data_IF_221257956772
#
_entry.id   IF_221257956772
#
_cell.length_a   1.000
_cell.length_b   1.000
_cell.length_c   1.000
_cell.angle_alpha   90.00
_cell.angle_beta   90.00
_cell.angle_gamma   90.00
#
_symmetry.space_group_name_H-M   'P 1'
#
loop_
_entity.id
_entity.type
_entity.pdbx_description
1 polymer ?
#
# COMPACT_ATOMS: atom_id res chain seq x y z
N UNK A 1 24.32 7.83 -1.32
CA UNK A 1 23.83 8.57 -1.83
C UNK A 1 22.79 8.91 -0.94
N UNK A 2 22.21 10.14 -0.66
CA UNK A 2 20.44 10.15 0.17
C UNK A 2 19.48 9.60 -0.29
N UNK A 3 18.93 9.37 -0.49
CA UNK A 3 17.38 8.74 -0.59
C UNK A 3 16.27 9.69 -0.66
N UNK A 4 16.20 10.91 -1.84
CA UNK A 4 15.10 11.67 -2.02
C UNK A 4 13.94 11.29 -2.82
N UNK A 5 14.11 9.92 -3.35
CA UNK A 5 12.68 9.63 -4.12
C UNK A 5 11.92 8.73 -3.61
N UNK A 6 10.61 8.88 -4.24
CA UNK A 6 9.37 8.03 -3.29
C UNK A 6 8.69 7.02 -4.19
N UNK A 7 8.47 6.10 -4.41
CA UNK A 7 7.50 5.66 -5.54
C UNK A 7 6.08 5.16 -4.71
N UNK A 8 5.22 5.49 -5.51
CA UNK A 8 3.47 4.76 -4.87
C UNK A 8 3.11 4.53 -6.25
N UNK A 9 3.27 2.39 -5.45
CA UNK A 9 2.28 2.01 -6.83
C UNK A 9 1.00 2.19 -6.86
N UNK A 10 -0.18 2.82 -7.42
CA UNK A 10 -1.76 3.16 -7.32
C UNK A 10 -2.14 2.73 -8.03
N UNK A 11 -1.68 1.71 -9.10
CA UNK A 11 -2.61 1.69 -10.19
C UNK A 11 -3.85 0.53 -9.48
N UNK A 12 -3.60 -0.21 -9.11
CA UNK A 12 -4.58 -1.48 -8.83
C UNK A 12 -5.89 -0.79 -8.71
N UNK A 13 -6.57 -2.08 -9.06
CA UNK A 13 -8.16 -1.85 -9.01
C UNK A 13 -8.87 -2.00 -8.10
N UNK A 14 -8.26 -2.31 -7.04
CA UNK A 14 -9.29 -2.31 -5.49
C UNK A 14 -10.86 -2.95 -5.68
N UNK A 15 -10.40 -4.05 -6.30
CA UNK A 15 -11.75 -5.32 -6.24
C UNK A 15 -12.10 -5.48 -4.55
N UNK A 16 -11.26 -5.25 -3.68
CA UNK A 16 -11.52 -5.83 -2.26
C UNK A 16 -12.69 -5.08 -1.99
N UNK A 17 -13.05 -3.80 -2.34
CA UNK A 17 -14.01 -2.83 -1.82
C UNK A 17 -14.76 -2.35 -2.77
N UNK A 18 -15.06 -3.16 -3.98
CA UNK A 18 -16.32 -2.95 -4.20
C UNK A 18 -17.55 -2.97 -3.20
N UNK A 19 -19.44 -2.47 -3.95
CA UNK A 19 -18.88 -1.60 -5.22
C UNK A 19 -17.92 -0.04 -4.89
N UNK A 20 -17.71 0.30 -3.47
CA UNK A 20 -17.46 1.79 -2.98
C UNK A 20 -16.27 2.03 -3.89
N UNK A 21 -15.29 1.12 -4.65
CA UNK A 21 -13.80 1.36 -5.94
C UNK A 21 -14.41 1.13 -6.86
N UNK A 22 -15.59 1.39 -7.03
CA UNK A 22 -16.02 1.36 -9.37
C UNK A 22 -15.84 2.78 -9.19
N UNK A 23 -15.82 3.70 -8.67
CA UNK A 23 -16.05 4.78 -9.34
C UNK A 23 -14.70 5.82 -8.48
N UNK A 24 -14.67 5.03 -7.40
CA UNK A 24 -13.13 6.15 -6.43
C UNK A 24 -11.81 5.13 -6.36
N UNK A 25 -10.66 5.75 -6.40
CA UNK A 25 -9.52 4.52 -6.22
C UNK A 25 -9.62 4.40 -4.85
N UNK A 26 -9.20 2.96 -4.24
CA UNK A 26 -9.31 2.38 -2.86
C UNK A 26 -8.24 3.64 -2.06
N UNK A 27 -7.14 4.08 -2.79
CA UNK A 27 -5.87 4.80 -1.68
C UNK A 27 -7.17 6.35 -1.70
N UNK A 28 -7.88 6.69 -2.41
CA UNK A 28 -8.89 7.68 -1.79
C UNK A 28 -10.44 7.06 -0.42
N UNK A 29 -9.71 6.15 -0.37
CA UNK A 29 -10.86 5.89 0.81
C UNK A 29 -10.49 6.83 1.92
N UNK A 30 -11.42 7.09 2.61
CA UNK A 30 -10.62 7.91 3.90
C UNK A 30 -10.92 7.67 5.51
N UNK A 31 -9.17 7.90 5.73
CA UNK A 31 -9.05 7.46 7.08
C UNK A 31 -9.91 8.42 8.32
N UNK A 32 -11.33 8.25 8.87
CA UNK A 32 -11.50 9.32 9.53
C UNK A 32 -12.18 10.20 8.16
N UNK A 33 -11.07 11.31 7.94
CA UNK A 33 -11.08 12.94 7.31
C UNK A 33 -9.84 12.98 6.31
N UNK A 34 -9.35 12.39 6.16
CA UNK A 34 -8.10 12.16 5.52
C UNK A 34 -7.82 11.19 4.85
N UNK A 35 -7.72 10.90 3.06
CA UNK A 35 -7.56 10.24 2.64
C UNK A 35 -6.40 9.07 2.77
N UNK A 36 -6.50 7.81 2.61
CA UNK A 36 -5.54 6.80 2.40
C UNK A 36 -3.81 7.44 1.97
N UNK A 37 -4.40 7.29 0.78
CA UNK A 37 -2.58 8.09 0.10
C UNK A 37 -2.22 9.19 1.10
N UNK A 38 -2.81 10.39 1.48
CA UNK A 38 -2.14 11.20 2.13
C UNK A 38 -1.15 10.97 3.34
N UNK A 39 -2.03 9.93 4.36
CA UNK A 39 -1.27 9.29 5.05
C UNK A 39 0.58 8.81 4.95
N UNK A 40 0.44 8.19 3.35
CA UNK A 40 1.67 7.39 3.15
C UNK A 40 2.47 9.00 2.72
N UNK A 41 1.43 9.88 1.81
CA UNK A 41 3.06 10.82 1.64
C UNK A 41 3.29 11.62 2.48
N UNK A 42 2.57 11.99 3.86
CA UNK A 42 3.19 12.44 4.79
C UNK A 42 4.09 11.64 5.38
N UNK A 43 3.83 10.29 5.80
CA UNK A 43 5.43 9.56 6.63
C UNK A 43 6.70 10.05 5.42
N UNK A 44 6.13 9.97 4.21
CA UNK A 44 7.46 10.06 3.08
C UNK A 44 8.26 11.38 3.76
N UNK A 45 7.43 12.57 3.70
CA UNK A 45 7.73 13.70 3.73
C UNK A 45 8.32 13.84 4.92
N UNK A 46 7.62 13.52 5.98
CA UNK A 46 8.75 13.48 7.17
C UNK A 46 9.74 12.24 7.63
N UNK A 47 10.26 11.92 6.34
CA UNK A 47 11.38 10.80 6.60
C UNK A 47 12.34 11.49 5.38
N UNK A 48 11.68 12.68 4.98
CA UNK A 48 12.63 13.81 4.04
C UNK A 48 13.17 13.23 2.44
N UNK A 49 11.56 12.52 2.15
CA UNK A 49 11.88 12.39 0.42
C UNK A 49 11.31 13.73 0.05
N UNK A 50 11.77 14.19 -0.80
CA UNK A 50 10.82 15.64 -1.86
C UNK A 50 10.46 15.32 -2.99
N UNK A 51 10.31 14.00 -4.00
CA UNK A 51 9.92 13.53 -5.07
C UNK A 51 9.27 12.48 -4.71
N UNK A 52 8.01 12.42 -5.23
CA UNK A 52 6.60 11.74 -5.45
C UNK A 52 6.38 11.45 -6.26
N UNK A 53 6.70 10.26 -6.50
CA UNK A 53 6.53 9.41 -8.01
C UNK A 53 5.15 8.66 -7.79
N UNK A 54 4.12 8.83 -8.86
CA UNK A 54 3.05 7.84 -8.49
C UNK A 54 3.00 7.03 -9.50
N UNK A 55 2.58 5.55 -9.98
CA UNK A 55 2.02 5.18 -10.93
C UNK A 55 0.93 5.15 -10.68
N UNK A 56 0.22 5.51 -11.40
CA UNK A 56 -0.91 5.50 -11.66
C UNK A 56 -1.97 4.59 -12.66
N UNK A 57 -3.53 4.40 -12.42
CA UNK A 57 -4.13 3.58 -13.90
C UNK A 57 -5.08 4.84 -14.22
N UNK A 58 -5.78 4.19 -15.05
CA UNK A 58 -7.03 4.13 -15.05
C UNK A 58 -8.01 4.49 -14.50
N UNK A 59 -8.57 5.69 -14.14
CA UNK A 59 -9.81 5.84 -13.13
C UNK A 59 -8.59 6.15 -11.61
N UNK A 60 -7.63 6.94 -11.85
CA UNK A 60 -7.03 7.04 -10.30
C UNK A 60 -6.59 8.81 -10.71
N UNK A 61 -7.22 9.66 -11.75
CA UNK A 61 -7.44 11.00 -11.76
C UNK A 61 -7.53 11.55 -9.90
N UNK A 62 -8.51 10.96 -9.38
CA UNK A 62 -8.47 11.89 -7.90
C UNK A 62 -7.54 11.75 -7.13
N UNK A 63 -6.41 10.90 -7.60
CA UNK A 63 -5.29 10.95 -6.65
C UNK A 63 -4.58 12.18 -7.12
N UNK A 64 -4.40 12.55 -8.38
CA UNK A 64 -3.68 13.39 -8.85
C UNK A 64 -4.36 14.82 -8.56
N UNK A 65 -5.33 14.89 -8.71
CA UNK A 65 -6.55 16.09 -7.98
C UNK A 65 -6.68 16.29 -6.76
N UNK A 66 -5.84 15.42 -5.71
CA UNK A 66 -6.12 15.62 -4.54
C UNK A 66 -4.83 16.26 -4.12
N UNK A 67 -3.37 16.11 -5.02
CA UNK A 67 -2.48 16.90 -4.75
C UNK A 67 -1.52 17.94 -5.92
N UNK A 68 -2.89 18.11 -6.49
CA UNK A 68 -2.95 19.45 -7.01
C UNK A 68 -3.56 20.80 -6.28
N UNK A 69 -3.47 22.08 -6.78
CA UNK A 69 -3.88 23.04 -6.50
C UNK A 69 -5.51 23.35 -6.51
N UNK A 70 -6.34 23.54 -5.67
CA UNK A 70 -7.63 23.09 -5.78
C UNK A 70 -8.08 25.24 -5.79
N UNK A 71 -7.85 25.48 -6.66
CA UNK A 71 -7.80 27.49 -6.82
C UNK A 71 -9.26 27.42 -6.66
N UNK A 72 -10.48 26.93 -7.18
CA UNK A 72 -11.51 27.40 -6.60
C UNK A 72 -11.94 27.27 -5.21
N UNK A 73 -11.78 26.27 -4.96
CA UNK A 73 -12.00 25.69 -3.39
C UNK A 73 -11.32 26.98 -2.51
N UNK A 74 -9.95 27.01 -2.75
CA UNK A 74 -9.00 28.38 -2.31
C UNK A 74 -9.85 29.25 -1.78
N UNK A 75 -10.22 29.85 -3.11
CA UNK A 75 -10.49 31.17 -3.27
C UNK A 75 -12.08 31.58 -2.62
N UNK A 76 -12.60 30.48 -2.42
CA UNK A 76 -13.99 30.22 -2.03
C UNK A 76 -13.54 30.53 -0.43
N UNK A 77 -13.35 29.60 -0.04
CA UNK A 77 -12.67 29.96 1.39
C UNK A 77 -11.90 30.81 2.46
N UNK A 78 -10.93 31.79 1.39
CA UNK A 78 -10.62 32.99 1.78
C UNK A 78 -11.36 33.78 1.80
N UNK A 79 -12.62 33.51 0.63
CA UNK A 79 -13.56 34.85 0.06
C UNK A 79 -14.74 35.01 1.26
N UNK A 80 -14.64 33.48 2.43
CA UNK A 80 -15.28 33.47 3.82
C UNK A 80 -14.88 33.81 4.83
N UNK A 81 -13.32 33.74 4.73
CA UNK A 81 -12.09 34.24 5.95
C UNK A 81 -12.35 33.10 6.75
N UNK A 82 -12.35 31.83 6.12
CA UNK A 82 -12.14 30.40 6.58
C UNK A 82 -10.62 29.77 6.30
N UNK A 83 -9.83 30.44 7.44
CA UNK A 83 -8.24 30.47 7.22
C UNK A 83 -8.07 28.97 8.32
N UNK A 84 -9.07 28.29 8.83
CA UNK A 84 -8.71 26.77 9.31
C UNK A 84 -8.80 25.97 8.56
N UNK A 85 -10.08 25.48 7.78
CA UNK A 85 -10.37 24.93 6.26
C UNK A 85 -8.94 25.47 5.31
N UNK A 86 -8.68 26.64 5.26
CA UNK A 86 -8.10 26.56 3.99
C UNK A 86 -6.69 26.65 4.07
N UNK A 87 -6.28 26.38 5.50
CA UNK A 87 -5.01 25.71 6.18
C UNK A 87 -4.36 24.26 6.27
N UNK A 88 -5.91 23.65 6.21
CA UNK A 88 -5.80 22.51 6.41
C UNK A 88 -6.24 21.90 4.66
N UNK A 89 -6.70 22.29 3.68
CA UNK A 89 -6.69 22.04 2.43
C UNK A 89 -5.29 22.30 1.81
N UNK A 90 -4.80 23.21 2.64
CA UNK A 90 -3.19 23.46 1.97
C UNK A 90 -2.34 22.46 1.88
N UNK A 91 -2.64 22.13 3.22
CA UNK A 91 -1.48 21.06 4.10
C UNK A 91 -1.54 19.81 3.30
N UNK A 92 -1.85 19.81 2.62
CA UNK A 92 -1.90 18.34 1.28
C UNK A 92 -0.72 18.35 0.62
N UNK A 93 -0.23 19.74 0.61
CA UNK A 93 0.62 20.26 -0.46
C UNK A 93 1.30 20.85 0.18
N UNK A 94 2.70 20.08 0.51
CA UNK A 94 3.34 21.19 1.60
C UNK A 94 4.89 21.78 0.38
N UNK A 95 5.15 22.79 0.65
CA UNK A 95 6.06 23.62 -0.07
C UNK A 95 7.53 22.72 -0.06
N UNK A 96 8.29 22.70 -1.24
CA UNK A 96 9.17 21.67 -1.56
C UNK A 96 9.37 20.44 -2.17
N UNK A 97 7.70 19.93 -2.11
CA UNK A 97 7.90 18.55 -2.55
C UNK A 97 7.13 18.71 -3.95
N UNK A 98 7.90 17.49 -5.09
CA UNK A 98 7.86 17.42 -6.93
C UNK A 98 7.00 16.39 -6.51
N UNK A 99 5.49 16.18 -7.16
CA UNK A 99 5.01 15.08 -7.55
C UNK A 99 4.67 14.86 -8.83
N UNK A 100 5.38 13.83 -9.53
CA UNK A 100 5.15 12.86 -10.27
C UNK A 100 4.33 11.67 -10.95
N UNK A 101 3.75 11.96 -12.32
CA UNK A 101 2.52 11.18 -12.14
C UNK A 101 2.86 10.47 -13.42
N UNK A 102 3.21 8.74 -13.72
CA UNK A 102 3.47 8.11 -14.41
C UNK A 102 2.39 6.87 -14.71
N UNK A 103 1.78 6.87 -15.69
CA UNK A 103 0.70 5.69 -16.27
C UNK A 103 1.31 4.44 -16.72
N UNK A 104 0.48 3.68 -16.00
CA UNK A 104 0.46 2.01 -15.62
C UNK A 104 -0.81 1.83 -16.85
N UNK A 105 -0.84 1.20 -18.14
CA UNK A 105 -1.62 0.51 -19.24
C UNK A 105 -2.66 -0.26 -18.25
N UNK A 106 -2.05 -1.53 -18.13
CA UNK A 106 -2.33 -2.64 -17.50
C UNK A 106 -2.12 -2.63 -15.64
N UNK A 107 -2.91 -3.39 -14.78
CA UNK A 107 -2.90 -2.89 -13.39
C UNK A 107 -1.91 -5.12 -13.72
N UNK A 108 -0.99 -5.15 -13.89
CA UNK A 108 0.25 -6.20 -13.96
C UNK A 108 1.01 -6.16 -12.83
N UNK A 109 0.74 -5.17 -11.48
CA UNK A 109 1.41 -5.67 -10.19
C UNK A 109 2.44 -4.50 -9.79
N UNK A 110 3.20 -4.56 -8.90
CA UNK A 110 3.80 -3.39 -8.15
C UNK A 110 5.19 -3.61 -8.95
N UNK A 111 5.62 -4.42 -9.64
CA UNK A 111 6.87 -4.84 -10.00
C UNK A 111 6.90 -4.38 -11.19
N UNK A 112 6.06 -4.16 -12.44
CA UNK A 112 5.73 -3.58 -13.66
C UNK A 112 5.28 -1.92 -13.54
N UNK A 113 4.80 -1.51 -12.38
CA UNK A 113 5.08 -0.14 -11.76
C UNK A 113 6.40 0.31 -11.17
N UNK A 114 6.79 -0.47 -11.25
CA UNK A 114 8.55 0.28 -10.72
C UNK A 114 9.20 0.38 -12.07
N UNK A 115 9.30 -0.47 -12.80
CA UNK A 115 9.66 -0.15 -14.34
C UNK A 115 9.26 0.79 -14.75
N UNK A 116 7.91 0.89 -14.57
CA UNK A 116 7.58 2.09 -15.41
C UNK A 116 7.97 3.32 -14.78
N UNK A 117 8.42 3.38 -13.26
CA UNK A 117 8.98 4.65 -12.47
C UNK A 117 10.41 4.90 -12.69
N UNK A 118 11.06 4.19 -13.71
CA UNK A 118 12.55 3.43 -14.03
C UNK A 118 13.14 4.83 -14.24
N UNK A 119 12.58 5.48 -15.19
CA UNK A 119 13.47 6.51 -16.15
C UNK A 119 13.07 7.67 -15.21
N UNK A 120 12.22 8.45 -14.19
CA UNK A 120 12.28 8.89 -13.48
C UNK A 120 13.29 8.84 -12.21
N UNK A 121 13.61 7.45 -11.97
CA UNK A 121 14.32 7.14 -10.80
C UNK A 121 16.00 7.39 -11.42
N UNK A 122 16.11 6.78 -12.26
CA UNK A 122 17.15 6.82 -12.86
C UNK A 122 18.10 5.79 -12.09
N UNK A 123 19.39 6.13 -11.80
CA UNK A 123 20.58 5.14 -11.15
C UNK A 123 20.42 5.60 -9.60
N UNK A 124 19.59 6.30 -8.70
CA UNK A 124 19.87 6.64 -7.65
C UNK A 124 19.16 5.67 -6.57
N UNK A 125 19.80 5.48 -5.42
CA UNK A 125 18.66 4.38 -4.43
C UNK A 125 16.95 5.14 -4.52
N UNK A 126 16.14 4.30 -4.32
CA UNK A 126 14.90 5.08 -3.85
C UNK A 126 13.88 4.66 -2.92
N UNK A 127 13.32 4.68 -2.47
CA UNK A 127 11.80 4.27 -1.73
C UNK A 127 10.41 4.05 -2.53
N UNK A 128 9.81 2.84 -1.68
CA UNK A 128 8.42 2.59 -2.79
C UNK A 128 7.83 2.31 -0.98
N UNK A 129 6.72 2.85 -1.34
CA UNK A 129 5.79 2.91 -0.02
C UNK A 129 4.37 2.21 -1.08
N UNK A 130 3.72 1.68 -0.34
CA UNK A 130 2.62 0.65 -0.55
C UNK A 130 1.61 1.47 0.33
N UNK A 131 0.25 1.97 0.02
CA UNK A 131 -0.57 3.11 0.66
C UNK A 131 -1.15 1.83 0.80
N UNK A 132 -2.22 1.27 1.05
CA UNK A 132 -2.76 0.42 1.59
C UNK A 132 -2.07 -0.29 3.07
N UNK A 133 -1.13 -0.09 3.38
CA UNK A 133 -0.37 -0.61 4.22
C UNK A 133 0.11 0.46 5.06
N UNK A 134 -0.86 1.42 6.06
CA UNK A 134 -0.88 1.89 7.00
C UNK A 134 0.15 1.86 8.31
N UNK A 135 0.68 2.81 8.32
CA UNK A 135 1.59 2.65 9.92
C UNK A 135 1.44 3.78 10.81
N UNK A 136 1.39 3.36 11.80
CA UNK A 136 0.89 4.67 13.28
C UNK A 136 2.39 4.36 14.03
N UNK A 137 2.97 5.05 13.60
CA UNK A 137 4.22 5.15 15.07
C UNK A 137 4.67 6.41 15.24
N UNK A 138 5.23 6.53 16.21
CA UNK A 138 5.84 7.92 16.62
C UNK A 138 7.14 8.29 15.86
N UNK A 139 7.99 7.51 15.43
CA UNK A 139 8.61 7.60 14.26
C UNK A 139 8.37 7.32 12.77
N UNK A 140 8.44 7.94 11.87
CA UNK A 140 7.64 7.25 10.43
C UNK A 140 8.62 6.17 9.92
N UNK A 141 7.64 5.23 9.99
CA UNK A 141 8.15 3.91 9.65
C UNK A 141 9.32 3.72 8.54
N UNK A 142 9.23 4.65 7.09
CA UNK A 142 10.45 5.13 6.60
C UNK A 142 11.73 5.35 6.36
N UNK A 143 11.08 6.49 7.38
CA UNK A 143 12.52 7.37 8.44
C UNK A 143 13.44 5.80 9.55
N UNK A 144 12.86 4.72 9.48
CA UNK A 144 13.44 4.18 10.31
C UNK A 144 14.32 2.80 9.21
N UNK A 145 13.77 2.52 8.04
CA UNK A 145 14.53 1.86 6.95
C UNK A 145 15.63 2.91 6.13
N UNK A 146 15.23 4.40 5.98
CA UNK A 146 16.40 5.10 5.83
C UNK A 146 17.72 5.09 6.59
N UNK A 147 17.71 5.59 8.10
CA UNK A 147 18.52 5.37 8.94
C UNK A 147 19.51 3.68 8.65
N UNK A 148 18.70 2.63 8.78
CA UNK A 148 19.14 1.04 8.24
C UNK A 148 20.04 1.76 6.74
N UNK A 149 19.55 2.01 5.49
CA UNK A 149 20.01 2.46 4.48
C UNK A 149 21.26 3.42 4.63
N UNK A 150 21.19 4.74 5.35
CA UNK A 150 22.37 5.25 5.61
C UNK A 150 23.19 4.85 6.09
N UNK A 151 23.24 3.83 7.09
CA UNK A 151 24.16 3.00 7.52
C UNK A 151 25.12 1.63 6.83
N UNK A 152 24.22 0.98 6.27
CA UNK A 152 24.47 0.08 5.47
C UNK A 152 24.44 -0.23 3.84
N UNK A 153 24.08 0.83 3.29
CA UNK A 153 24.09 1.24 1.71
C UNK A 153 23.71 0.15 0.84
N UNK A 154 22.45 -1.12 1.35
CA UNK A 154 22.05 -2.31 0.56
C UNK A 154 20.93 -2.04 0.86
N UNK A 155 20.21 -2.22 0.20
CA UNK A 155 18.44 -2.42 0.05
C UNK A 155 18.00 -2.77 0.96
N UNK A 156 16.85 -2.66 1.91
CA UNK A 156 16.34 -2.33 3.10
C UNK A 156 14.94 -2.99 3.16
N UNK A 157 14.48 -3.93 3.66
CA UNK A 157 13.13 -4.09 3.34
C UNK A 157 12.18 -4.08 4.98
N UNK A 158 11.16 -3.32 4.92
CA UNK A 158 10.41 -3.01 5.91
C UNK A 158 9.68 -4.30 6.59
N UNK A 159 9.73 -4.86 8.11
CA UNK A 159 9.03 -5.55 7.67
C UNK A 159 8.42 -5.50 9.53
N UNK A 160 7.53 -6.80 9.68
CA UNK A 160 7.11 -6.55 11.29
C UNK A 160 6.80 -7.54 11.07
N UNK A 161 6.35 -8.09 12.73
CA UNK A 161 6.18 -9.90 13.52
C UNK A 161 4.53 -9.88 12.73
N UNK A 162 4.72 -11.32 11.92
CA UNK A 162 3.13 -11.83 11.96
C UNK A 162 2.53 -11.81 12.94
N UNK A 163 1.16 -11.08 12.93
CA UNK A 163 0.57 -11.48 14.17
C UNK A 163 -0.57 -12.34 13.75
N UNK A 164 -1.04 -12.57 13.16
CA UNK A 164 -1.82 -14.12 12.29
C UNK A 164 -1.78 -14.65 11.47
N UNK A 165 -1.50 -16.35 11.93
CA UNK A 165 -1.14 -17.53 11.11
C UNK A 165 -2.36 -17.29 9.64
N UNK A 166 -2.95 -16.64 9.17
CA UNK A 166 -3.50 -16.26 8.43
C UNK A 166 -3.47 -15.13 7.09
N UNK A 167 -2.53 -14.26 7.80
CA UNK A 167 -2.69 -12.95 6.48
C UNK A 167 -1.97 -13.71 5.54
N UNK A 168 -2.00 -13.36 4.32
CA UNK A 168 -1.37 -13.72 3.08
C UNK A 168 -0.24 -13.11 2.62
N UNK A 169 0.76 -12.43 3.76
CA UNK A 169 1.96 -11.90 3.51
C UNK A 169 2.49 -12.81 3.58
N UNK A 170 3.84 -12.14 2.94
CA UNK A 170 4.99 -12.90 2.22
C UNK A 170 6.24 -12.56 3.68
N UNK A 171 6.72 -13.99 4.27
CA UNK A 171 7.59 -14.00 5.35
C UNK A 171 8.88 -13.77 4.81
N UNK A 172 9.69 -13.13 5.08
CA UNK A 172 11.16 -12.83 5.54
C UNK A 172 11.90 -13.56 6.60
N UNK A 173 12.35 -14.51 5.78
CA UNK A 173 13.50 -15.56 6.96
C UNK A 173 14.86 -14.68 7.24
N UNK A 174 15.10 -14.10 8.01
CA UNK A 174 16.02 -13.26 8.81
C UNK A 174 16.90 -13.94 9.36
N UNK A 175 18.56 -13.77 9.04
CA UNK A 175 19.49 -14.28 9.99
C UNK A 175 19.71 -13.68 11.43
N UNK A 176 19.87 -13.53 12.51
CA UNK A 176 19.85 -12.84 13.31
C UNK A 176 21.26 -12.15 13.33
N UNK A 177 21.23 -10.61 13.37
CA UNK A 177 21.97 -10.13 13.45
C UNK A 177 21.65 -9.33 14.88
N UNK A 178 23.00 -9.37 15.75
CA UNK A 178 23.22 -9.33 17.07
C UNK A 178 22.78 -7.25 17.10
N UNK A 179 22.66 -6.68 16.00
CA UNK A 179 21.70 -5.38 16.86
C UNK A 179 20.66 -5.23 16.71
N UNK A 180 19.43 -4.48 17.79
CA UNK A 180 18.65 -4.21 18.04
C UNK A 180 17.66 -3.76 16.81
N UNK A 181 16.77 -4.61 15.92
CA UNK A 181 15.51 -4.24 15.23
C UNK A 181 16.31 -4.83 13.51
N UNK A 182 17.54 -4.92 13.20
CA UNK A 182 18.02 -5.25 12.01
C UNK A 182 18.52 -6.55 11.91
N UNK A 183 17.73 -6.97 10.83
CA UNK A 183 18.39 -8.60 10.45
C UNK A 183 18.69 -8.69 8.76
N UNK A 184 19.54 -9.61 8.74
CA UNK A 184 20.47 -9.76 7.10
C UNK A 184 18.87 -11.01 6.89
N UNK A 185 18.62 -10.43 5.49
CA UNK A 185 17.30 -10.77 5.35
C UNK A 185 17.97 -12.07 4.46
N UNK A 186 18.28 -13.83 4.40
CA UNK A 186 18.34 -14.93 3.83
C UNK A 186 17.46 -15.40 2.58
N UNK A 187 15.65 -15.03 3.14
CA UNK A 187 14.82 -15.92 2.46
C UNK A 187 13.80 -15.19 2.16
N UNK A 188 12.99 -15.04 1.11
CA UNK A 188 11.47 -14.24 1.21
C UNK A 188 10.51 -15.99 0.81
N UNK A 189 9.49 -15.99 1.50
CA UNK A 189 8.73 -17.32 1.37
C UNK A 189 7.52 -17.04 1.35
N UNK A 190 6.48 -17.50 0.53
CA UNK A 190 4.66 -17.38 0.83
C UNK A 190 3.85 -17.78 2.22
N UNK A 191 4.82 -18.69 2.71
CA UNK A 191 4.21 -19.46 4.42
C UNK A 191 5.05 -19.84 4.48
N UNK A 192 5.37 -19.19 6.19
CA UNK A 192 6.25 -19.83 7.27
C UNK A 192 6.53 -21.05 6.97
N UNK A 193 8.11 -22.04 7.10
CA UNK A 193 7.58 -23.83 7.49
C UNK A 193 7.30 -23.79 8.95
N UNK A 194 6.38 -24.66 8.14
CA UNK A 194 6.03 -25.59 9.98
C UNK A 194 7.17 -25.66 10.86
N UNK A 195 7.31 -25.40 12.07
CA UNK A 195 8.34 -25.58 12.81
C UNK A 195 9.37 -25.08 12.55
N UNK A 196 9.94 -24.23 12.24
CA UNK A 196 10.73 -22.91 11.69
C UNK A 196 11.07 -22.51 13.57
N UNK A 197 12.15 -22.20 13.93
CA UNK A 197 12.04 -22.07 15.73
C UNK A 197 12.16 -20.07 15.26
N UNK A 198 12.01 -19.24 14.05
CA UNK A 198 11.82 -17.95 13.97
C UNK A 198 10.70 -17.43 14.04
N UNK A 199 10.31 -16.37 15.01
CA UNK A 199 8.84 -15.32 13.97
C UNK A 199 9.16 -14.94 12.57
N UNK A 200 7.74 -15.44 11.78
CA UNK A 200 7.85 -15.12 10.61
C UNK A 200 7.94 -13.72 11.10
N UNK A 201 8.57 -12.70 9.84
CA UNK A 201 8.31 -11.62 9.35
C UNK A 201 7.67 -11.35 8.11
N UNK A 202 6.75 -10.51 8.23
CA UNK A 202 5.81 -10.10 7.66
C UNK A 202 6.05 -8.96 6.98
N UNK A 203 6.47 -8.48 5.48
CA UNK A 203 6.87 -7.35 4.96
C UNK A 203 5.54 -6.22 5.06
N UNK A 204 6.22 -4.56 5.81
CA UNK A 204 5.61 -3.44 6.21
C UNK A 204 4.84 -2.87 4.87
N UNK A 205 5.29 -3.11 3.94
CA UNK A 205 4.99 -2.44 2.71
C UNK A 205 5.71 -1.40 2.38
N UNK A 206 7.28 -1.24 3.40
CA UNK A 206 7.97 0.10 2.74
C UNK A 206 9.66 -1.06 2.45
N UNK A 207 10.12 -0.23 1.79
CA UNK A 207 10.84 -0.95 0.90
C UNK A 207 12.20 0.67 0.38
N UNK A 208 13.21 0.20 0.70
CA UNK A 208 14.68 1.29 -0.09
C UNK A 208 15.45 0.56 -0.88
N UNK A 209 15.21 0.48 -1.81
CA UNK A 209 16.25 -0.29 -3.01
C UNK A 209 17.24 0.27 -3.76
N UNK A 210 18.37 0.01 -3.66
CA UNK A 210 19.64 0.37 -4.38
C UNK A 210 19.30 0.09 -5.85
N UNK A 211 20.33 0.86 -6.70
CA UNK A 211 19.90 0.76 -8.05
C UNK A 211 20.07 -1.12 -8.84
N UNK A 212 20.94 -1.53 -7.68
CA UNK A 212 20.82 -3.21 -8.08
C UNK A 212 19.83 -3.89 -8.42
N UNK A 213 18.69 -3.32 -8.04
CA UNK A 213 17.26 -4.03 -8.46
C UNK A 213 17.37 -3.90 -9.73
N UNK A 214 17.51 -2.71 -10.20
CA UNK A 214 17.80 -2.64 -11.54
C UNK A 214 18.31 -3.93 -12.64
N UNK A 215 19.53 -3.87 -12.20
CA UNK A 215 20.36 -5.39 -12.21
C UNK A 215 19.79 -6.76 -12.37
N UNK A 216 19.45 -7.02 -11.22
CA UNK A 216 18.93 -7.96 -10.63
C UNK A 216 17.50 -8.48 -11.73
N UNK A 217 16.69 -7.75 -11.52
CA UNK A 217 15.70 -7.57 -12.86
C UNK A 217 16.12 -8.40 -14.12
N UNK A 218 16.66 -7.26 -14.60
CA UNK A 218 17.39 -7.45 -15.93
C UNK A 218 17.94 -8.86 -16.59
N UNK A 219 18.66 -9.46 -15.29
CA UNK A 219 19.37 -10.77 -15.34
C UNK A 219 18.41 -11.87 -15.16
N UNK A 220 17.44 -11.41 -14.05
CA UNK A 220 16.58 -12.85 -13.65
C UNK A 220 15.21 -12.65 -14.88
N UNK A 221 15.70 -11.94 -15.69
CA UNK A 221 14.47 -11.51 -16.67
C UNK A 221 13.08 -12.28 -16.75
N UNK A 222 12.87 -11.26 -15.19
CA UNK A 222 11.15 -11.77 -14.37
C UNK A 222 10.56 -10.86 -15.76
N UNK A 223 9.52 -11.98 -15.79
CA UNK A 223 8.07 -11.11 -16.14
C UNK A 223 6.96 -9.78 -15.79
N UNK A 224 6.93 -9.26 -16.53
CA UNK A 224 6.34 -7.99 -15.92
C UNK A 224 5.02 -8.52 -15.12
N UNK A 225 4.79 -9.24 -14.90
CA UNK A 225 3.33 -10.11 -13.43
C UNK A 225 4.17 -10.44 -12.59
N UNK A 226 5.49 -10.61 -12.48
CA UNK A 226 6.09 -10.98 -11.94
C UNK A 226 5.74 -10.14 -10.34
N UNK A 227 6.05 -10.94 -9.08
CA UNK A 227 5.34 -10.45 -7.95
C UNK A 227 6.55 -9.65 -7.46
N UNK A 228 6.58 -8.62 -6.54
CA UNK A 228 7.73 -7.99 -5.79
C UNK A 228 8.39 -8.83 -5.51
N UNK A 229 8.38 -9.82 -4.35
CA UNK A 229 9.26 -10.54 -3.42
C UNK A 229 10.10 -11.44 -4.44
N UNK A 230 9.40 -11.96 -6.28
CA UNK A 230 10.30 -12.54 -7.05
C UNK A 230 11.40 -11.78 -7.31
N UNK A 231 11.39 -10.15 -7.76
CA UNK A 231 12.79 -9.36 -7.90
C UNK A 231 13.35 -9.08 -6.54
N UNK A 232 12.82 -9.17 -4.74
CA UNK A 232 13.28 -9.14 -3.94
C UNK A 232 14.32 -10.31 -4.01
N UNK A 233 13.97 -11.55 -3.97
CA UNK A 233 14.44 -12.66 -4.52
C UNK A 233 16.05 -12.57 -5.12
N UNK A 234 15.91 -12.13 -6.23
CA UNK A 234 16.87 -11.67 -7.28
C UNK A 234 17.69 -10.81 -6.90
N UNK A 235 17.34 -9.75 -6.08
CA UNK A 235 18.09 -8.91 -5.39
C UNK A 235 19.08 -9.40 -4.69
N UNK A 236 18.77 -10.54 -3.66
CA UNK A 236 19.43 -10.87 -2.51
C UNK A 236 20.81 -12.05 -2.87
N UNK A 237 20.28 -12.16 -4.15
CA UNK A 237 21.75 -13.04 -5.47
C UNK A 237 22.79 -12.11 -5.63
N UNK A 238 22.37 -10.77 -5.64
CA UNK A 238 23.21 -9.29 -5.77
C UNK A 238 23.59 -9.40 -4.83
N UNK A 239 23.15 -8.41 -3.98
CA UNK A 239 23.34 -7.72 -2.61
C UNK A 239 23.09 -8.44 -0.98
N UNK A 240 23.48 -7.88 -0.14
CA UNK A 240 22.73 -7.98 0.78
C UNK A 240 21.48 -7.34 0.79
N UNK A 241 21.00 -7.89 1.60
CA UNK A 241 19.49 -7.51 2.02
C UNK A 241 19.34 -7.26 3.17
N UNK A 242 18.71 -6.16 4.05
CA UNK A 242 18.13 -5.98 4.97
C UNK A 242 17.37 -5.71 5.17
N UNK A 243 16.26 -6.55 6.13
CA UNK A 243 15.57 -6.27 6.80
C UNK A 243 14.73 -5.52 8.30
N UNK A 244 14.38 -4.54 8.49
CA UNK A 244 13.90 -3.25 9.02
C UNK A 244 13.14 -3.81 9.86
N UNK A 245 13.25 -4.34 11.10
CA UNK A 245 11.52 -4.14 12.40
C UNK A 245 11.51 -3.06 12.22
N UNK A 246 10.26 -2.51 11.58
CA UNK A 246 9.52 -1.10 11.78
C UNK A 246 8.46 -1.16 13.22
N UNK A 247 9.04 -0.33 13.78
CA UNK A 247 8.24 0.67 14.95
C UNK A 247 6.84 0.73 14.88
N UNK A 248 5.84 0.47 15.66
CA UNK A 248 4.87 0.62 15.40
C UNK A 248 3.37 -0.12 15.10
N UNK A 249 2.18 0.60 14.79
CA UNK A 249 1.15 -0.54 14.22
C UNK A 249 0.83 -0.39 13.14
N UNK A 250 0.98 -1.48 12.48
CA UNK A 250 0.33 -1.66 11.21
C UNK A 250 -1.36 -2.00 10.98
N UNK A 251 -1.81 -1.16 9.75
CA UNK A 251 -3.30 -1.70 9.44
C UNK A 251 -3.27 -1.92 7.47
N UNK A 252 -3.11 -3.35 7.61
CA UNK A 252 -3.76 -3.57 6.09
C UNK A 252 -5.02 -3.28 5.46
N UNK A 253 -5.07 -2.01 5.35
CA UNK A 253 -6.06 -1.12 4.56
C UNK A 253 -6.46 -1.43 3.17
N UNK A 254 -5.25 -2.53 2.67
CA UNK A 254 -6.31 -3.88 1.27
C UNK A 254 -7.37 -4.80 1.67
N UNK A 255 -7.73 -4.59 3.23
CA UNK A 255 -8.86 -5.59 3.33
C UNK A 255 -9.77 -4.45 4.43
N UNK A 256 -11.07 -5.32 4.21
CA UNK A 256 -12.22 -4.03 4.68
C UNK A 256 -12.23 -4.61 6.80
N UNK A 257 -11.23 -5.27 7.60
CA UNK A 257 -11.41 -5.67 8.42
C UNK A 257 -10.37 -4.35 9.22
N UNK A 258 -9.00 -4.43 8.61
CA UNK A 258 -7.80 -3.41 8.68
C UNK A 258 -8.30 -2.77 8.30
N UNK A 259 -8.84 -2.45 7.29
CA UNK A 259 -9.02 -0.94 6.80
C UNK A 259 -10.44 -0.23 8.49
N UNK A 260 -11.19 -0.95 8.77
CA UNK A 260 -12.06 -0.47 10.31
C UNK A 260 -11.10 -0.27 11.41
N UNK A 261 -10.24 -1.31 11.57
CA UNK A 261 -9.27 -0.99 12.64
C UNK A 261 -8.31 0.39 12.30
N UNK A 262 -8.36 0.43 11.33
CA UNK A 262 -7.19 2.00 11.15
C UNK A 262 -8.46 2.84 11.46
N UNK A 263 -9.48 3.30 10.88
CA UNK A 263 -10.76 4.06 11.40
C UNK A 263 -10.87 3.95 12.78
N UNK A 264 -10.50 2.98 14.07
CA UNK A 264 -10.79 2.93 14.73
C UNK A 264 -9.37 3.50 15.74
N UNK A 265 -8.46 3.08 15.03
CA UNK A 265 -7.18 3.65 16.01
C UNK A 265 -7.05 5.10 15.50
N UNK A 266 -7.05 5.81 14.39
CA UNK A 266 -6.88 7.10 14.00
C UNK A 266 -8.05 8.18 14.72
N UNK A 267 -9.55 7.51 14.86
CA UNK A 267 -10.60 8.42 15.45
C UNK A 267 -10.14 8.30 17.35
N UNK A 268 -9.22 7.22 17.91
CA UNK A 268 -9.11 7.37 18.94
C UNK A 268 -7.92 8.50 19.29
N UNK A 269 -7.21 8.75 18.39
CA UNK A 269 -6.31 10.19 18.49
C UNK A 269 -6.85 11.79 18.69
N UNK A 270 -8.35 11.28 17.97
CA UNK A 270 -9.17 12.83 17.91
C UNK A 270 -10.35 12.94 19.44
N UNK A 271 -10.01 13.61 20.01
CA UNK A 271 -10.40 13.23 21.55
C UNK A 271 -11.75 13.69 21.97
N UNK A 272 -12.64 14.69 20.92
CA UNK A 272 -13.93 14.77 20.69
C UNK A 272 -14.82 13.84 20.04
N UNK A 273 -14.01 13.44 19.07
CA UNK A 273 -15.00 12.19 18.21
C UNK A 273 -14.75 10.65 18.75
N UNK A 274 -13.49 10.85 19.54
CA UNK A 274 -13.52 9.62 20.38
C UNK A 274 -14.44 9.23 21.40
N UNK A 275 -14.84 10.50 21.98
CA UNK A 275 -15.82 10.17 23.33
C UNK A 275 -16.84 9.38 22.61
N UNK A 276 -17.33 10.23 21.49
CA UNK A 276 -18.61 10.07 21.32
C UNK A 276 -18.55 8.97 20.29
N UNK A 277 -17.93 8.40 19.55
CA UNK A 277 -17.61 7.30 18.86
C UNK A 277 -17.80 5.90 20.05
N UNK A 278 -16.82 6.09 21.17
CA UNK A 278 -16.43 5.41 22.21
C UNK A 278 -18.21 4.86 23.15
N UNK A 279 -18.74 5.91 23.47
CA UNK A 279 -20.41 5.95 24.00
C UNK A 279 -21.54 4.83 22.33
N UNK A 280 -21.04 5.54 21.56
CA UNK A 280 -22.18 4.81 20.62
C UNK A 280 -21.68 3.10 20.47
N UNK A 281 -20.34 3.07 20.83
CA UNK A 281 -19.79 1.35 20.37
C UNK A 281 -20.10 0.72 21.14
N UNK A 282 -20.13 1.32 22.93
CA UNK A 282 -20.81 0.62 24.14
C UNK A 282 -21.94 -0.09 23.43
N UNK A 283 -23.09 1.21 23.47
CA UNK A 283 -24.30 0.96 22.95
C UNK A 283 -24.80 -0.40 22.02
N UNK A 284 -23.66 -0.29 20.52
CA UNK A 284 -23.88 -1.08 19.73
C UNK A 284 -23.58 -2.57 20.12
N UNK A 285 -22.37 -2.79 21.15
CA UNK A 285 -21.98 -4.27 22.01
C UNK A 285 -23.19 -4.39 22.09
N UNK A 286 -23.34 -3.86 23.47
CA UNK A 286 -24.80 -4.01 24.37
C UNK A 286 -25.68 -4.81 23.83
N UNK A 287 -25.97 -4.19 22.66
CA UNK A 287 -27.46 -4.24 22.07
C UNK A 287 -27.17 -5.60 21.03
N UNK A 288 -25.94 -5.83 21.21
CA UNK A 288 -25.26 -6.92 19.87
C UNK A 288 -25.58 -8.48 20.42
N UNK A 289 -25.00 -7.94 21.76
CA UNK A 289 -25.32 -9.34 22.75
C UNK A 289 -26.54 -9.94 23.11
N UNK A 290 -27.55 -8.97 23.33
CA UNK A 290 -28.42 -9.14 23.70
C UNK A 290 -29.96 -9.73 22.24
N UNK A 291 -29.20 -9.74 21.04
CA UNK A 291 -29.86 -10.38 19.54
C UNK A 291 -28.75 -10.68 18.99
N UNK A 292 -28.14 -12.09 18.86
CA UNK A 292 -27.22 -12.37 17.91
C UNK A 292 -27.73 -12.45 16.77
N UNK A 293 -26.69 -12.05 15.62
CA UNK A 293 -27.54 -11.64 14.42
C UNK A 293 -28.18 -12.72 13.04
N UNK A 294 -29.27 -12.66 13.12
CA UNK A 294 -29.79 -13.83 11.94
C UNK A 294 -29.18 -13.11 10.63
N UNK A 295 -28.15 -14.03 10.66
CA UNK A 295 -26.98 -13.04 9.38
C UNK A 295 -26.40 -13.68 8.73
N UNK A 296 -26.53 -15.29 8.64
CA UNK A 296 -26.12 -16.21 7.56
C UNK A 296 -27.16 -16.54 6.49
N UNK A 297 -28.45 -16.29 6.64
CA UNK A 297 -29.26 -16.60 5.18
C UNK A 297 -29.24 -15.45 4.07
N UNK A 298 -28.44 -14.73 4.17
CA UNK A 298 -28.70 -13.81 2.73
C UNK A 298 -27.04 -13.69 2.18
N UNK A 299 -26.31 -14.20 2.47
CA UNK A 299 -25.46 -14.10 1.83
C UNK A 299 -25.02 -15.67 0.94
N UNK A 300 -25.97 -16.74 0.71
CA UNK A 300 -26.09 -17.73 0.34
C UNK A 300 -26.90 -18.01 -0.66
N UNK A 301 -27.47 -17.26 -0.67
CA UNK A 301 -28.56 -16.45 -2.02
C UNK A 301 -27.82 -16.18 -3.31
N UNK A 302 -26.95 -14.68 -2.88
CA UNK A 302 -26.27 -14.88 -4.49
C UNK A 302 -25.27 -15.07 -4.88
N UNK A 303 -25.08 -17.20 -4.43
CA UNK A 303 -24.30 -17.45 -5.26
C UNK A 303 -24.38 -18.36 -6.74
N UNK A 304 -25.93 -18.31 -6.47
CA UNK A 304 -26.69 -18.96 -7.77
C UNK A 304 -26.83 -17.63 -8.74
N UNK A 305 -25.97 -17.56 -9.10
CA UNK A 305 -25.89 -17.22 -10.74
C UNK A 305 -25.49 -17.98 -11.38
N UNK A 306 -26.50 -18.60 -12.38
CA UNK A 306 -25.99 -19.38 -13.34
C UNK A 306 -24.81 -19.16 -14.60
N UNK A 307 -23.99 -20.26 -14.57
CA UNK A 307 -23.44 -20.44 -15.32
C UNK A 307 -23.99 -20.05 -16.60
N UNK A 308 -23.05 -19.29 -17.73
CA UNK A 308 -23.84 -18.85 -19.06
C UNK A 308 -23.17 -20.00 -19.91
N UNK A 309 -24.41 -20.92 -20.08
CA UNK A 309 -24.23 -21.67 -21.57
C UNK A 309 -23.57 -21.64 -22.59
N UNK A 310 -22.83 -22.31 -22.80
CA UNK A 310 -21.52 -22.37 -23.81
C UNK A 310 -22.55 -22.31 -25.33
N UNK A 311 -22.14 -21.51 -25.64
CA UNK A 311 -22.90 -21.27 -27.58
C UNK A 311 -22.32 -21.88 -27.93
N UNK A 312 -23.14 -23.20 -28.37
CA UNK A 312 -22.84 -24.31 -29.76
C UNK A 312 -22.18 -23.42 -30.79
N UNK A 313 -20.77 -23.89 -31.09
CA UNK A 313 -20.51 -23.68 -32.48
C UNK A 313 -21.25 -24.47 -33.38
N UNK A 314 -21.98 -23.56 -34.57
CA UNK A 314 -22.57 -24.16 -35.59
C UNK A 314 -21.23 -24.58 -36.40
N UNK A 315 -21.00 -25.88 -37.23
CA UNK A 315 -20.39 -26.12 -38.16
C UNK A 315 -20.52 -25.16 -39.44
N UNK A 316 -19.94 -24.45 -40.09
CA UNK A 316 -19.91 -23.81 -41.38
C UNK A 316 -19.51 -25.07 -42.25
N UNK A 317 -20.35 -25.23 -43.06
CA UNK A 317 -20.29 -26.12 -44.06
C UNK A 317 -19.39 -25.48 -45.45
N UNK A 318 -18.53 -26.26 -46.09
CA UNK A 318 -17.91 -25.65 -47.39
C UNK A 318 -18.29 -25.37 -48.37
N UNK A 319 -18.18 -24.74 -49.10
CA UNK A 319 -18.98 -23.89 -50.24
C UNK A 319 -18.22 -24.76 -51.28
N UNK A 320 -19.24 -25.41 -52.13
CA UNK A 320 -18.94 -26.18 -53.53
C UNK A 320 -19.12 -25.31 -54.40
N UNK A 321 -17.86 -25.52 -55.55
CA UNK A 321 -17.78 -24.94 -56.57
C UNK A 321 -18.57 -25.11 -57.66
N UNK A 322 -18.84 -24.27 -58.69
CA UNK A 322 -19.34 -24.47 -59.62
C UNK A 322 -19.43 -23.66 -59.89
#
# INVERSE_FOLDING_TARGET
MKVTKAVFPVAGLGTRFLPATKASPKEMLPIVDKPLIQYAVEEAIDAGITDMIFVTGRGKRAIEDHFDQAYELEHELAARADDDALRQLRSAIPAGVTFSYVRQRDATGVLDALRKARPLLGREPFAVVLPDQLIDAARPALAQLLDVYAEQRVSVVGAQRATHPGASAEHLIGADLRTSGVRNARSLVKVPPIGAASIPLATAGRFVFTPALWEALDEAALPESAALPAAIRALMERERVFACLVEGRRFDCGSKLGFLEAQFAFAQKRGELWSGLRQSLGDLLAHADASPPAATAMLTASAAVAEPARAAVVPTEPARDS
#
